data_IF_907531687303
#
_entry.id   IF_907531687303
#
_cell.length_a   1.000
_cell.length_b   1.000
_cell.length_c   1.000
_cell.angle_alpha   90.00
_cell.angle_beta   90.00
_cell.angle_gamma   90.00
#
_symmetry.space_group_name_H-M   'P 1'
#
loop_
_entity.id
_entity.type
_entity.pdbx_description
1 polymer ?
#
# COMPACT_ATOMS: atom_id res chain seq x y z
N UNK A 1 18.52 -4.21 -3.76
CA UNK A 1 17.60 -2.89 -3.96
C UNK A 1 18.71 -1.81 -3.40
N UNK A 2 19.44 -0.05 -3.47
CA UNK A 2 19.58 0.42 -2.39
C UNK A 2 19.02 0.84 -1.88
N UNK A 3 18.98 1.53 -0.76
CA UNK A 3 18.07 1.80 0.05
C UNK A 3 17.67 3.40 -0.41
N UNK A 4 18.54 4.19 -0.70
CA UNK A 4 17.99 5.31 -1.65
C UNK A 4 16.87 4.92 -2.60
N UNK A 5 16.72 3.72 -3.54
CA UNK A 5 15.78 3.84 -4.32
C UNK A 5 14.87 3.18 -3.42
N UNK A 6 14.72 2.56 -2.61
CA UNK A 6 13.78 2.29 -1.78
C UNK A 6 12.59 3.14 -1.18
N UNK A 7 13.98 4.11 -0.74
CA UNK A 7 13.16 5.49 -0.24
C UNK A 7 12.11 6.64 -0.91
N UNK A 8 12.87 6.25 -2.32
CA UNK A 8 12.28 7.30 -2.99
C UNK A 8 10.92 6.65 -3.64
N UNK A 9 10.96 5.19 -4.24
CA UNK A 9 9.90 4.76 -4.46
C UNK A 9 8.58 4.73 -3.28
N UNK A 10 8.76 4.47 -2.32
CA UNK A 10 8.08 4.52 -1.15
C UNK A 10 7.50 6.48 -1.29
N UNK A 11 8.38 6.93 -0.95
CA UNK A 11 7.76 8.44 -0.81
C UNK A 11 6.68 8.49 -2.44
N UNK A 12 7.46 8.12 -3.28
CA UNK A 12 6.41 8.21 -4.58
C UNK A 12 5.19 7.34 -4.37
N UNK A 13 5.28 6.46 -3.96
CA UNK A 13 3.92 5.67 -3.50
C UNK A 13 2.81 6.54 -2.62
N UNK A 14 3.59 7.10 -1.64
CA UNK A 14 2.87 8.08 -0.83
C UNK A 14 1.99 9.01 -1.44
N UNK A 15 3.05 9.91 -2.48
CA UNK A 15 2.53 11.26 -3.15
C UNK A 15 1.50 10.76 -3.86
N UNK A 16 1.61 9.04 -4.37
CA UNK A 16 0.51 8.78 -5.43
C UNK A 16 -1.28 8.81 -4.85
N UNK A 17 -1.06 8.18 -3.77
CA UNK A 17 -1.78 7.88 -2.71
C UNK A 17 -2.69 9.06 -2.14
N UNK A 18 -1.96 10.23 -1.67
CA UNK A 18 -2.55 11.47 -1.21
C UNK A 18 -3.44 11.92 -2.82
N UNK A 19 -2.49 11.94 -4.06
CA UNK A 19 -3.27 12.54 -5.46
C UNK A 19 -4.17 11.81 -5.87
N UNK A 20 -4.27 10.18 -5.54
CA UNK A 20 -5.58 9.30 -5.82
C UNK A 20 -6.53 9.75 -5.41
N UNK A 21 -7.85 9.85 -5.74
CA UNK A 21 -9.03 10.09 -4.97
C UNK A 21 -9.58 8.83 -5.06
N UNK A 22 -9.53 8.26 -3.79
CA UNK A 22 -10.56 7.85 -2.51
C UNK A 22 -11.77 7.13 -2.79
N UNK A 23 -12.01 6.03 -3.58
CA UNK A 23 -13.69 5.53 -3.49
C UNK A 23 -13.63 4.85 -2.21
N UNK A 24 -14.98 5.10 -1.35
CA UNK A 24 -15.67 4.79 -0.07
C UNK A 24 -16.09 3.99 -0.83
N UNK A 25 -15.76 2.39 -0.29
CA UNK A 25 -16.62 1.39 -0.76
C UNK A 25 -16.69 0.98 0.87
N UNK A 26 -18.34 1.02 1.49
CA UNK A 26 -18.82 -0.02 2.25
C UNK A 26 -18.02 1.05 3.88
N UNK A 27 -17.57 2.25 3.50
CA UNK A 27 -17.01 2.56 4.99
C UNK A 27 -15.91 2.37 5.25
N UNK A 28 -15.19 1.94 4.36
CA UNK A 28 -13.61 1.12 4.11
C UNK A 28 -13.23 1.68 2.87
N UNK A 29 -12.18 3.07 3.17
CA UNK A 29 -11.26 3.83 2.20
C UNK A 29 -10.02 3.24 1.76
N UNK A 30 -10.55 1.99 0.56
CA UNK A 30 -9.39 1.06 0.15
C UNK A 30 -8.90 1.46 -1.38
N UNK A 31 -7.64 1.20 -2.36
CA UNK A 31 -7.35 1.72 -2.75
C UNK A 31 -6.47 0.20 -3.34
N UNK A 32 -6.23 -0.11 -4.52
CA UNK A 32 -5.75 -0.95 -5.50
C UNK A 32 -4.48 -0.09 -6.16
N UNK A 33 -3.48 0.06 -5.89
CA UNK A 33 -2.43 0.03 -6.94
C UNK A 33 -1.55 -0.89 -7.08
N UNK A 34 -1.52 -1.50 -8.19
CA UNK A 34 -0.64 -1.55 -9.42
C UNK A 34 0.98 -1.29 -9.63
N UNK A 35 2.26 -1.99 -9.54
CA UNK A 35 2.97 -1.68 -10.39
C UNK A 35 3.19 -0.85 -10.99
N UNK A 36 2.12 -0.75 -12.34
CA UNK A 36 1.90 0.47 -13.08
C UNK A 36 1.52 1.93 -12.81
N UNK A 37 1.36 2.13 -11.61
CA UNK A 37 1.28 3.21 -11.04
C UNK A 37 2.52 3.87 -10.45
N UNK A 38 3.06 3.16 -10.11
CA UNK A 38 4.79 2.79 -10.35
C UNK A 38 5.77 3.09 -10.98
N UNK A 39 5.39 2.29 -12.02
CA UNK A 39 6.44 2.15 -13.22
C UNK A 39 7.00 3.83 -13.74
N UNK A 40 6.48 4.99 -13.85
CA UNK A 40 7.44 5.81 -14.09
C UNK A 40 8.45 6.38 -13.19
N UNK A 41 8.05 5.89 -11.84
CA UNK A 41 9.43 6.18 -10.95
C UNK A 41 10.46 4.55 -11.31
N UNK A 42 9.92 3.65 -11.25
CA UNK A 42 10.97 2.66 -11.33
C UNK A 42 11.65 2.96 -12.79
N UNK A 43 10.95 3.14 -14.20
CA UNK A 43 11.67 3.90 -15.07
C UNK A 43 12.46 4.96 -15.25
N UNK A 44 12.93 5.70 -14.02
CA UNK A 44 13.32 6.55 -13.71
C UNK A 44 14.72 6.47 -13.31
N UNK A 45 14.30 5.17 -12.29
CA UNK A 45 15.92 4.46 -11.78
C UNK A 45 16.22 3.55 -12.31
N UNK A 46 15.58 2.93 -13.85
CA UNK A 46 16.14 1.82 -14.41
C UNK A 46 16.24 1.13 -13.46
N UNK A 47 15.14 0.77 -13.18
CA UNK A 47 14.62 -1.06 -12.53
C UNK A 47 13.91 -1.63 -13.30
N UNK A 48 14.29 -2.45 -13.75
CA UNK A 48 13.60 -3.38 -15.00
C UNK A 48 12.83 -4.25 -14.09
N UNK A 49 13.01 -5.07 -13.25
CA UNK A 49 11.88 -5.90 -12.58
C UNK A 49 11.69 -4.98 -10.75
N UNK A 50 10.48 -5.38 -10.90
CA UNK A 50 10.16 -4.64 -9.26
C UNK A 50 8.82 -5.63 -8.24
N UNK A 51 9.18 -5.54 -7.46
CA UNK A 51 7.86 -6.27 -6.72
C UNK A 51 8.03 -5.24 -5.48
N UNK A 52 6.37 -5.28 -4.59
CA UNK A 52 6.28 -4.53 -4.10
C UNK A 52 7.15 -5.34 -2.26
N UNK A 53 7.17 -6.45 -2.57
CA UNK A 53 7.75 -7.04 -1.37
C UNK A 53 9.29 -6.54 -1.59
N UNK A 54 9.97 -5.98 -2.77
CA UNK A 54 11.12 -6.08 -2.15
C UNK A 54 11.38 -4.58 -1.81
N UNK A 55 10.25 -3.81 -1.50
CA UNK A 55 10.13 -2.37 -0.27
C UNK A 55 10.24 -3.00 0.83
N UNK A 56 11.45 -3.04 1.62
CA UNK A 56 11.42 -3.18 2.71
C UNK A 56 11.23 -1.97 3.68
N UNK A 57 10.33 -1.94 4.41
CA UNK A 57 9.48 -0.79 5.44
C UNK A 57 8.78 -0.07 4.75
N UNK A 58 7.80 -0.34 3.64
CA UNK A 58 7.29 0.41 2.84
C UNK A 58 5.73 0.47 4.12
N UNK A 59 5.67 -0.91 4.55
CA UNK A 59 4.07 -0.91 5.60
C UNK A 59 4.70 -0.14 7.20
N UNK A 60 5.60 -0.08 7.44
CA UNK A 60 6.13 1.14 8.33
C UNK A 60 5.74 2.38 7.71
N UNK A 61 5.77 2.71 6.72
CA UNK A 61 6.12 4.26 6.12
C UNK A 61 4.85 4.06 5.59
N UNK A 62 3.73 3.44 5.43
CA UNK A 62 2.71 3.43 5.10
C UNK A 62 1.67 3.83 6.32
N UNK A 63 2.13 3.52 7.48
CA UNK A 63 1.46 3.33 8.83
C UNK A 63 1.84 4.80 9.40
N UNK A 64 2.65 5.27 8.94
CA UNK A 64 3.66 6.73 9.64
C UNK A 64 2.76 7.60 8.34
N UNK A 65 2.25 7.27 7.02
CA UNK A 65 1.84 8.67 6.30
C UNK A 65 0.22 8.55 6.59
N UNK A 66 -0.33 7.31 7.77
CA UNK A 66 -1.56 7.32 7.95
C UNK A 66 -2.50 6.44 7.02
N UNK A 67 -1.64 5.21 6.49
CA UNK A 67 -2.29 4.01 5.39
C UNK A 67 -1.80 3.10 6.10
N UNK A 68 -2.43 2.02 5.71
CA UNK A 68 -2.22 0.60 6.06
C UNK A 68 -1.98 -0.36 4.81
N UNK A 69 -1.12 -1.57 5.08
CA UNK A 69 -1.11 -2.54 4.24
C UNK A 69 -2.37 -3.34 4.13
N UNK A 70 -3.22 -3.60 3.35
CA UNK A 70 -3.76 -4.40 3.48
C UNK A 70 -3.34 -6.63 3.25
N UNK A 71 -3.12 -5.92 1.59
CA UNK A 71 -2.47 -7.24 0.93
C UNK A 71 -1.52 -7.03 0.00
N UNK A 72 -0.70 -7.70 -0.46
CA UNK A 72 0.47 -7.33 -1.51
C UNK A 72 0.56 -8.53 -1.97
N UNK A 73 0.54 -8.38 -3.25
CA UNK A 73 0.93 -9.72 -4.15
C UNK A 73 2.11 -9.19 -4.92
N UNK A 74 2.69 -9.82 -6.09
CA UNK A 74 3.69 -9.48 -6.55
C UNK A 74 3.87 -7.91 -7.43
N UNK A 75 2.72 -7.99 -7.83
CA UNK A 75 2.12 -6.73 -8.82
C UNK A 75 1.70 -5.62 -8.40
N UNK A 76 0.87 -6.18 -7.60
CA UNK A 76 -0.38 -4.96 -6.99
C UNK A 76 0.05 -5.04 -5.18
N UNK A 77 -0.65 -4.09 -4.94
CA UNK A 77 -0.74 -3.44 -3.39
C UNK A 77 -2.30 -3.09 -2.94
N UNK A 78 -2.85 -3.45 -2.17
CA UNK A 78 -4.21 -3.32 -1.26
C UNK A 78 -3.67 -2.57 -0.07
N UNK A 79 -3.96 -1.07 -0.29
CA UNK A 79 -3.68 0.14 0.89
C UNK A 79 -5.32 0.71 1.64
N UNK A 80 -5.20 0.70 2.39
CA UNK A 80 -6.25 1.20 3.11
C UNK A 80 -5.97 2.51 3.81
N UNK A 81 -7.06 3.31 4.13
CA UNK A 81 -6.55 4.97 4.91
C UNK A 81 -7.00 4.79 6.18
N UNK A 82 -6.17 5.46 7.11
CA UNK A 82 -6.66 4.74 8.49
C UNK A 82 -7.00 5.96 9.54
N UNK A 83 -7.32 7.38 8.21
CA UNK A 83 -8.31 8.28 8.97
C UNK A 83 -9.89 8.49 8.80
N UNK A 84 -10.47 6.70 9.16
CA UNK A 84 -11.63 7.00 9.32
C UNK A 84 -11.70 6.66 10.97
N UNK A 85 -12.69 7.54 11.68
CA UNK A 85 -12.57 7.23 13.15
C UNK A 85 -13.76 6.34 13.70
N UNK A 86 -14.32 5.46 12.18
CA UNK A 86 -15.75 4.54 11.69
C UNK A 86 -14.33 3.30 11.72
N UNK A 87 -13.30 3.16 11.66
CA UNK A 87 -13.20 2.13 11.19
C UNK A 87 -12.76 0.69 12.00
N UNK A 88 -13.53 0.05 12.61
CA UNK A 88 -13.20 -0.78 13.42
C UNK A 88 -12.86 -1.97 13.02
N UNK A 89 -11.07 -1.86 13.35
CA UNK A 89 -10.15 -2.74 12.59
C UNK A 89 -10.57 -4.38 12.89
N UNK A 90 -11.22 -4.68 12.57
CA UNK A 90 -10.87 -6.44 12.77
C UNK A 90 -10.06 -6.63 12.68
N UNK A 91 -8.47 -6.67 13.38
CA UNK A 91 -7.74 -7.51 13.52
C UNK A 91 -8.01 -9.17 13.09
N UNK A 92 -6.88 -9.85 12.02
CA UNK A 92 -7.63 -10.99 11.59
C UNK A 92 -7.56 -12.08 12.57
N UNK A 93 -7.21 -11.90 13.90
CA UNK A 93 -7.90 -13.14 14.85
C UNK A 93 -9.11 -12.84 15.38
N UNK A 94 -10.15 -11.77 14.74
CA UNK A 94 -11.45 -11.78 15.08
C UNK A 94 -12.66 -12.11 13.96
N UNK A 95 -12.04 -12.70 13.08
CA UNK A 95 -12.92 -13.97 12.39
C UNK A 95 -13.16 -15.08 13.46
N UNK A 96 -14.60 -15.50 13.99
CA UNK A 96 -14.65 -16.97 14.32
C UNK A 96 -14.37 -17.76 13.24
N UNK A 97 -13.50 -19.02 13.37
CA UNK A 97 -13.79 -20.03 12.55
C UNK A 97 -14.73 -20.38 11.84
N UNK A 98 -14.99 -20.19 10.59
CA UNK A 98 -16.21 -20.52 9.91
C UNK A 98 -17.02 -22.19 10.10
N UNK A 99 -17.46 -22.39 10.99
CA UNK A 99 -17.67 -23.68 11.02
C UNK A 99 -18.15 -24.86 10.28
N UNK A 100 -17.38 -25.71 10.11
CA UNK A 100 -17.89 -26.71 9.48
C UNK A 100 -17.38 -27.93 10.24
#
# INVERSE_FOLDING_TARGET
MKAIENETIIDYIIKLLDKKEWKEYDAVCCITLPVSDVEPILKCLDIKEFHFKMLSGLEKKLLDAGYELVTSDCITVKIEKLNNPTAIYFSKSDVPPECD
#
